data_IF_809835646241
#
_entry.id   IF_809835646241
#
_cell.length_a   1.000
_cell.length_b   1.000
_cell.length_c   1.000
_cell.angle_alpha   90.00
_cell.angle_beta   90.00
_cell.angle_gamma   90.00
#
_symmetry.space_group_name_H-M   'P 1'
#
loop_
_entity.id
_entity.type
_entity.pdbx_description
1 polymer ?
#
# COMPACT_ATOMS: atom_id res chain seq x y z
N UNK A 1 17.56 14.75 -0.11
CA UNK A 1 16.70 13.61 -0.51
C UNK A 1 16.96 13.08 -1.59
N UNK A 2 17.58 12.09 -2.21
CA UNK A 2 17.33 11.27 -3.21
C UNK A 2 16.47 10.77 -3.97
N UNK A 3 15.39 10.88 -4.76
CA UNK A 3 14.21 10.67 -5.31
C UNK A 3 14.38 9.92 -6.14
N UNK A 4 14.28 8.57 -6.17
CA UNK A 4 14.73 7.17 -7.36
C UNK A 4 13.48 8.10 -8.40
N UNK A 5 13.81 8.07 -9.54
CA UNK A 5 13.05 8.48 -10.99
C UNK A 5 12.05 7.35 -10.76
N UNK A 6 10.09 7.54 -10.72
CA UNK A 6 9.54 6.65 -10.92
C UNK A 6 8.66 6.42 -10.04
N UNK A 7 9.35 6.34 -9.12
CA UNK A 7 8.35 6.76 -7.62
C UNK A 7 7.18 7.54 -7.10
N UNK A 8 6.30 7.04 -6.87
CA UNK A 8 4.97 7.39 -6.75
C UNK A 8 4.92 7.98 -5.30
N UNK A 9 4.45 9.18 -5.02
CA UNK A 9 3.88 9.89 -3.48
C UNK A 9 3.21 11.19 -3.93
N UNK A 10 2.29 10.39 -3.37
CA UNK A 10 1.23 11.73 -3.40
C UNK A 10 0.93 11.81 -1.84
N UNK A 11 0.46 13.15 -1.64
CA UNK A 11 0.31 13.61 -0.09
C UNK A 11 -1.28 14.66 -0.62
N UNK A 12 -2.35 14.70 0.42
CA UNK A 12 -3.49 15.06 -0.08
C UNK A 12 -3.78 15.79 1.19
N UNK A 13 -3.86 17.07 1.37
CA UNK A 13 -3.95 17.61 2.51
C UNK A 13 -5.39 18.75 1.71
N UNK A 14 -6.17 19.18 2.70
CA UNK A 14 -7.06 20.26 2.77
C UNK A 14 -6.75 21.25 3.40
N UNK A 15 -6.79 22.34 3.45
CA UNK A 15 -6.19 23.74 4.08
C UNK A 15 -5.33 23.58 4.74
N UNK A 16 -3.90 22.95 4.60
CA UNK A 16 -3.06 23.07 5.01
C UNK A 16 -3.46 21.77 6.33
N UNK A 17 -4.28 20.71 6.49
CA UNK A 17 -4.26 19.97 7.14
C UNK A 17 -4.12 18.72 6.42
N UNK A 18 -2.82 17.73 7.32
CA UNK A 18 -2.74 16.55 6.49
C UNK A 18 -3.90 15.18 6.22
N UNK A 19 -4.27 14.83 5.43
CA UNK A 19 -5.21 14.36 4.90
C UNK A 19 -4.85 12.11 4.89
N UNK A 20 -4.33 12.15 3.53
CA UNK A 20 -3.49 11.26 3.63
C UNK A 20 -1.71 11.50 3.10
N UNK A 21 -1.82 10.29 3.03
CA UNK A 21 -0.15 9.99 2.16
C UNK A 21 -0.23 8.54 1.10
N UNK A 22 0.73 8.53 0.44
CA UNK A 22 0.73 7.39 -0.11
C UNK A 22 2.07 7.64 -1.04
N UNK A 23 3.33 5.99 -0.74
CA UNK A 23 4.21 5.72 -0.86
C UNK A 23 4.67 4.38 -1.64
N UNK A 24 5.06 4.69 -2.81
CA UNK A 24 5.11 3.26 -3.82
C UNK A 24 6.74 3.73 -4.23
N UNK A 25 7.64 2.88 -4.01
CA UNK A 25 9.29 3.09 -4.27
C UNK A 25 9.41 2.11 -5.46
N UNK A 26 9.93 3.00 -7.18
CA UNK A 26 10.11 2.57 -8.28
C UNK A 26 10.90 1.11 -8.10
N UNK A 27 12.08 1.05 -6.92
CA UNK A 27 12.59 -0.38 -6.83
C UNK A 27 12.29 -1.15 -6.43
N UNK A 28 11.07 -0.91 -5.47
CA UNK A 28 10.47 -1.87 -4.81
C UNK A 28 9.29 -2.61 -5.92
N UNK A 29 8.78 -1.76 -6.37
CA UNK A 29 8.04 -1.85 -7.51
C UNK A 29 8.32 -3.21 -8.61
N UNK A 30 9.56 -2.56 -9.25
CA UNK A 30 10.22 -3.53 -10.10
C UNK A 30 10.65 -4.85 -9.40
N UNK A 31 11.16 -4.60 -8.09
CA UNK A 31 11.61 -5.70 -7.47
C UNK A 31 10.25 -6.79 -7.59
N UNK A 32 9.21 -6.44 -6.61
CA UNK A 32 8.03 -7.79 -6.99
C UNK A 32 7.52 -7.75 -8.18
N UNK A 33 7.53 -6.76 -9.04
CA UNK A 33 6.92 -7.57 -10.43
C UNK A 33 8.00 -8.26 -11.46
N UNK A 34 9.54 -8.20 -10.83
CA UNK A 34 9.63 -9.46 -11.34
C UNK A 34 10.52 -10.82 -10.15
N UNK A 35 10.21 -10.59 -8.99
CA UNK A 35 10.92 -11.25 -8.60
C UNK A 35 9.72 -12.12 -7.20
N UNK A 36 8.84 -11.54 -7.35
CA UNK A 36 7.51 -11.63 -5.67
C UNK A 36 6.12 -13.08 -7.18
N UNK A 37 5.86 -13.48 -6.08
CA UNK A 37 4.48 -13.98 -6.72
C UNK A 37 3.29 -12.87 -6.87
N UNK A 38 2.34 -13.40 -7.75
CA UNK A 38 1.92 -12.00 -8.46
C UNK A 38 0.36 -12.04 -6.96
N UNK A 39 0.98 -12.49 -5.82
CA UNK A 39 0.08 -12.34 -4.54
C UNK A 39 0.10 -10.71 -3.31
N UNK A 40 -0.59 -10.14 -3.41
CA UNK A 40 -0.51 -9.16 -2.27
C UNK A 40 -1.01 -9.29 -0.94
N UNK A 41 -0.46 -9.19 0.02
CA UNK A 41 -1.34 -9.36 1.44
C UNK A 41 -1.08 -7.84 1.71
N UNK A 42 -2.70 -7.50 2.26
CA UNK A 42 -2.85 -5.89 2.51
C UNK A 42 -3.17 -6.07 4.65
N UNK A 43 -2.74 -5.50 5.10
CA UNK A 43 -2.82 -4.92 6.43
C UNK A 43 -2.98 -3.27 7.11
N UNK A 44 -3.71 -2.61 7.78
CA UNK A 44 -3.34 -2.00 7.96
C UNK A 44 -3.77 -2.02 9.96
N UNK A 45 -3.25 -0.64 10.00
CA UNK A 45 -2.36 -0.49 11.71
C UNK A 45 -2.88 0.58 12.07
N UNK A 46 -3.01 0.93 13.81
CA UNK A 46 -2.79 2.01 14.29
C UNK A 46 -1.32 2.73 14.33
N UNK A 47 -1.62 3.98 14.03
CA UNK A 47 -0.32 4.35 14.67
C UNK A 47 -0.49 5.45 15.81
N UNK A 48 0.76 5.24 16.42
CA UNK A 48 0.50 5.39 17.89
C UNK A 48 1.67 7.01 17.66
N UNK A 49 0.37 8.17 17.90
CA UNK A 49 1.22 9.24 18.20
C UNK A 49 0.12 10.33 18.16
N UNK A 50 0.49 11.30 18.30
CA UNK A 50 -0.37 12.87 18.92
C UNK A 50 -1.56 13.04 17.81
N UNK A 51 -1.36 12.70 16.74
CA UNK A 51 -2.24 12.86 16.07
C UNK A 51 -3.04 11.43 15.27
N UNK A 52 -2.87 10.22 15.71
CA UNK A 52 -3.31 9.44 15.69
C UNK A 52 -3.73 8.73 14.06
N UNK A 53 -3.96 7.93 13.65
CA UNK A 53 -4.35 7.76 12.17
C UNK A 53 -3.99 6.28 11.84
N UNK A 54 -4.17 6.09 10.84
CA UNK A 54 -3.77 4.27 10.39
C UNK A 54 -2.57 4.03 9.29
N UNK A 55 -1.92 3.01 9.37
CA UNK A 55 -0.83 2.57 8.03
C UNK A 55 -1.69 1.84 7.60
N UNK A 56 -1.91 1.17 5.83
CA UNK A 56 -2.12 1.00 5.48
C UNK A 56 -1.13 0.55 4.49
N UNK A 57 -0.82 -1.05 4.27
CA UNK A 57 0.31 -1.48 3.80
C UNK A 57 -0.01 -2.20 2.72
N UNK A 58 0.98 -2.78 1.71
CA UNK A 58 1.05 -3.95 0.37
C UNK A 58 2.27 -4.52 0.64
N UNK A 59 1.72 -6.06 0.78
CA UNK A 59 3.83 -6.38 0.70
C UNK A 59 2.91 -7.97 0.08
N UNK A 60 4.32 -8.43 -0.38
CA UNK A 60 4.27 -10.03 -1.24
C UNK A 60 4.83 -10.64 -0.43
N UNK A 61 4.87 -11.66 -1.35
CA UNK A 61 6.00 -12.70 -1.27
C UNK A 61 7.16 -12.98 -2.00
N UNK A 62 8.10 -13.47 -1.50
CA UNK A 62 9.28 -13.37 -2.90
C UNK A 62 9.38 -14.51 -3.00
N UNK A 63 10.88 -15.24 -3.69
CA UNK A 63 11.15 -16.75 -4.12
C UNK A 63 11.50 -17.34 -2.85
N UNK A 64 11.73 -16.61 -1.83
CA UNK A 64 12.47 -17.27 -1.09
C UNK A 64 11.20 -16.99 0.43
N UNK A 65 9.97 -17.31 0.45
CA UNK A 65 9.17 -17.13 1.51
C UNK A 65 9.29 -15.98 1.68
N UNK A 66 9.59 -15.00 1.84
CA UNK A 66 10.03 -13.50 2.33
C UNK A 66 9.32 -12.46 2.40
N UNK A 67 8.38 -11.89 3.10
CA UNK A 67 7.87 -11.03 2.96
C UNK A 67 8.07 -9.97 2.71
N UNK A 68 8.12 -9.43 1.15
CA UNK A 68 8.83 -8.18 0.52
C UNK A 68 7.39 -7.30 0.57
N UNK A 69 7.89 -5.77 0.59
CA UNK A 69 7.67 -4.47 0.91
C UNK A 69 7.10 -3.84 -0.70
N UNK A 70 5.62 -3.70 -0.55
CA UNK A 70 5.20 -2.66 -1.85
C UNK A 70 4.84 -1.06 -1.97
N UNK A 71 3.89 -0.57 -1.24
CA UNK A 71 3.07 0.32 -0.74
C UNK A 71 3.08 0.49 0.25
N UNK A 72 2.90 1.97 0.50
CA UNK A 72 2.08 2.28 1.93
C UNK A 72 1.53 3.07 1.57
N UNK A 73 0.17 3.75 2.83
CA UNK A 73 -0.53 4.84 2.76
C UNK A 73 -0.54 4.85 4.32
N UNK A 74 -0.45 6.19 4.99
CA UNK A 74 -1.07 6.97 5.70
C UNK A 74 -2.25 7.80 5.83
N UNK A 75 -3.31 7.32 6.49
CA UNK A 75 -4.91 7.61 6.16
C UNK A 75 -5.19 8.00 7.37
N UNK A 76 -6.05 8.85 7.62
CA UNK A 76 -6.29 9.76 9.42
C UNK A 76 -7.62 8.66 9.61
N UNK A 77 -8.20 7.70 9.11
CA UNK A 77 -8.71 6.53 9.45
C UNK A 77 -8.84 5.10 8.42
N UNK A 78 -8.99 4.21 9.32
CA UNK A 78 -8.88 3.04 8.39
C UNK A 78 -10.45 2.63 7.76
N UNK A 79 -11.44 2.83 6.59
CA UNK A 79 -12.58 3.05 6.36
C UNK A 79 -12.56 2.57 4.63
N UNK A 80 -13.58 2.30 4.18
CA UNK A 80 -13.18 2.08 2.78
C UNK A 80 -12.88 3.12 1.24
N UNK A 81 -13.39 3.93 1.80
CA UNK A 81 -12.82 5.14 0.83
C UNK A 81 -11.45 5.66 0.74
N UNK A 82 -10.77 5.20 1.77
CA UNK A 82 -8.99 5.53 2.04
C UNK A 82 -8.62 4.16 1.76
N UNK A 83 -9.45 2.81 1.64
CA UNK A 83 -9.36 1.38 1.03
C UNK A 83 -9.14 1.90 -0.45
N UNK A 84 -10.12 2.06 -1.08
CA UNK A 84 -10.46 2.59 -2.50
C UNK A 84 -9.32 3.08 -2.76
N UNK A 85 -9.25 4.22 -2.20
CA UNK A 85 -7.95 5.13 -3.02
C UNK A 85 -6.77 4.62 -2.83
N UNK A 86 -5.87 3.63 -1.84
CA UNK A 86 -4.95 3.33 -2.10
C UNK A 86 -4.98 1.99 -2.55
N UNK A 87 -5.73 1.30 -2.69
CA UNK A 87 -6.22 -0.14 -4.55
C UNK A 87 -5.47 0.89 -4.92
N UNK A 88 -6.68 1.85 -5.95
CA UNK A 88 -6.66 2.47 -7.18
C UNK A 88 -4.84 2.65 -7.25
N UNK A 89 -4.61 3.33 -6.43
CA UNK A 89 -3.17 3.56 -6.55
C UNK A 89 -2.04 2.75 -7.01
N UNK A 90 -2.40 1.89 -5.75
CA UNK A 90 -1.15 0.42 -5.96
C UNK A 90 -1.50 -0.77 -7.15
N UNK A 91 -3.12 -0.63 -7.63
CA UNK A 91 -3.19 -1.32 -9.09
C UNK A 91 -2.63 -0.01 -10.17
N UNK A 92 -3.15 1.04 -10.04
CA UNK A 92 -2.10 1.65 -11.46
C UNK A 92 -0.53 1.74 -10.83
N UNK A 93 -0.23 1.88 -9.70
CA UNK A 93 1.76 1.45 -9.92
C UNK A 93 1.72 0.04 -10.43
N UNK A 94 0.89 -1.28 -10.18
CA UNK A 94 1.45 -2.55 -10.37
C UNK A 94 0.99 -2.88 -12.19
N UNK A 95 0.29 -1.99 -12.04
CA UNK A 95 -0.15 -2.08 -13.82
C UNK A 95 -1.42 -3.03 -14.04
N UNK A 96 -2.59 -3.45 -12.91
CA UNK A 96 -3.28 -4.82 -12.32
C UNK A 96 -4.64 -4.12 -13.37
N UNK A 97 -4.41 -4.52 -14.82
CA UNK A 97 -5.48 -4.38 -15.72
C UNK A 97 -6.53 -5.58 -15.76
N UNK A 98 -5.95 -6.89 -15.23
CA UNK A 98 -6.73 -7.90 -15.10
C UNK A 98 -6.31 -8.48 -13.53
N UNK A 99 -7.13 -8.58 -12.63
CA UNK A 99 -7.33 -8.76 -11.47
C UNK A 99 -7.49 -10.27 -10.87
N UNK A 100 -7.74 -11.11 -12.27
CA UNK A 100 -7.96 -12.89 -12.26
C UNK A 100 -6.34 -13.23 -11.86
N UNK A 101 -5.22 -12.93 -12.46
CA UNK A 101 -4.07 -13.31 -12.09
C UNK A 101 -3.37 -12.60 -10.90
N UNK A 102 -4.19 -12.39 -10.22
CA UNK A 102 -3.72 -12.06 -8.83
C UNK A 102 -4.31 -12.32 -7.35
N UNK A 103 -3.98 -12.45 -6.28
CA UNK A 103 -4.44 -13.28 -4.83
C UNK A 103 -4.22 -11.84 -4.29
N UNK A 104 -5.12 -11.50 -3.65
CA UNK A 104 -5.18 -10.72 -2.83
C UNK A 104 -5.38 -11.50 -1.28
N UNK A 105 -4.93 -10.99 -0.09
CA UNK A 105 -5.44 -11.49 1.54
C UNK A 105 -4.91 -10.49 1.95
N UNK A 106 -5.95 -10.35 3.00
CA UNK A 106 -6.43 -9.21 4.27
C UNK A 106 -6.06 -9.93 5.37
N UNK A 107 -5.90 -9.46 6.63
CA UNK A 107 -5.96 -9.88 8.17
C UNK A 107 -7.48 -10.11 8.20
N UNK A 108 -7.62 -11.25 8.58
CA UNK A 108 -9.05 -12.26 9.57
C UNK A 108 -9.31 -11.60 10.41
N UNK A 109 -10.36 -10.46 10.22
CA UNK A 109 -11.52 -10.03 11.29
C UNK A 109 -11.85 -10.91 12.53
N UNK A 110 -11.06 -11.31 13.54
CA UNK A 110 -12.60 -12.24 14.23
C UNK A 110 -13.33 -11.58 14.56
N UNK A 111 -15.02 -11.95 14.21
CA UNK A 111 -16.25 -11.30 14.61
C UNK A 111 -16.13 -11.43 16.09
N UNK A 112 -16.10 -10.38 16.75
CA UNK A 112 -16.69 -9.71 17.94
C UNK A 112 -18.19 -10.56 18.36
#
# INVERSE_FOLDING_TARGET
>A
MRTHPNSTFIILADEGVFQSMYLCLAPLRAGFLVGCRNLVSLDGCFLKGTYGGQLLTAVGIDANDCIYPIAWAVVNKENKENWTWFLQLLAQDLGIVDSHKWAFMTDRQKSQ
#
